data_IF_399334762065
#
_entry.id   IF_399334762065
#
_cell.length_a   1.000
_cell.length_b   1.000
_cell.length_c   1.000
_cell.angle_alpha   90.00
_cell.angle_beta   90.00
_cell.angle_gamma   90.00
#
_symmetry.space_group_name_H-M   'P 1'
#
loop_
_entity.id
_entity.type
_entity.pdbx_description
1 polymer ?
#
# COMPACT_ATOMS: atom_id res chain seq x y z
N UNK A 1 3.66 -13.55 23.30
CA UNK A 1 2.34 -13.11 22.49
C UNK A 1 1.36 -12.08 22.81
N UNK A 2 0.35 -11.69 22.03
CA UNK A 2 -0.77 -10.94 22.42
C UNK A 2 -2.09 -11.38 22.27
N UNK A 3 -3.04 -11.36 23.08
CA UNK A 3 -4.30 -12.44 22.28
C UNK A 3 -4.92 -11.68 21.59
N UNK A 4 -5.82 -11.99 20.50
CA UNK A 4 -6.64 -11.06 19.93
C UNK A 4 -7.88 -11.99 19.32
N UNK A 5 -8.92 -11.68 18.68
CA UNK A 5 -10.25 -12.45 18.81
C UNK A 5 -10.39 -12.45 17.20
N UNK A 6 -9.80 -13.44 16.75
CA UNK A 6 -9.60 -14.59 15.12
C UNK A 6 -11.50 -14.34 14.37
N UNK A 7 -12.09 -14.20 15.46
CA UNK A 7 -13.51 -14.37 14.94
C UNK A 7 -14.16 -13.14 14.33
N UNK A 8 -13.20 -11.85 14.36
CA UNK A 8 -13.25 -10.54 14.14
C UNK A 8 -13.24 -10.20 12.73
N UNK A 9 -12.17 -11.38 12.34
CA UNK A 9 -11.47 -11.89 10.73
C UNK A 9 -12.42 -12.87 9.97
N UNK A 10 -12.94 -12.01 9.10
CA UNK A 10 -13.76 -13.04 8.19
C UNK A 10 -13.14 -13.88 7.61
N UNK A 11 -13.65 -15.61 7.51
CA UNK A 11 -13.64 -16.57 7.40
C UNK A 11 -12.22 -17.04 7.92
N UNK A 12 -11.98 -16.30 8.87
CA UNK A 12 -10.78 -17.11 10.12
C UNK A 12 -10.91 -18.52 11.41
N UNK A 13 -12.32 -17.83 12.57
CA UNK A 13 -12.17 -18.62 13.37
C UNK A 13 -13.50 -18.19 13.70
N UNK A 14 -14.90 -19.42 14.01
CA UNK A 14 -15.61 -18.66 14.58
C UNK A 14 -15.90 -18.34 16.18
N UNK A 15 -16.52 -18.22 16.82
CA UNK A 15 -17.12 -17.42 18.15
C UNK A 15 -16.58 -18.06 18.86
N UNK A 16 -16.70 -19.25 18.85
CA UNK A 16 -16.86 -20.85 19.83
C UNK A 16 -15.36 -20.39 20.48
N UNK A 17 -14.23 -20.60 19.46
CA UNK A 17 -12.73 -20.74 19.30
C UNK A 17 -12.23 -19.60 18.80
N UNK A 18 -12.54 -18.56 18.96
CA UNK A 18 -12.08 -16.98 18.69
C UNK A 18 -10.52 -16.72 18.77
N UNK A 19 -9.42 -17.33 19.95
CA UNK A 19 -8.72 -16.75 20.43
C UNK A 19 -7.55 -16.89 19.90
N UNK A 20 -7.27 -16.55 19.05
CA UNK A 20 -5.35 -16.40 18.38
C UNK A 20 -4.51 -15.52 19.12
N UNK A 21 -3.07 -16.05 18.75
CA UNK A 21 -2.00 -15.02 19.62
C UNK A 21 -0.87 -14.53 18.19
N UNK A 22 -0.81 -13.22 18.38
CA UNK A 22 0.09 -12.70 17.77
C UNK A 22 1.69 -12.85 18.83
N UNK A 23 2.72 -13.30 17.79
CA UNK A 23 4.14 -13.56 17.78
C UNK A 23 4.99 -12.65 17.05
N UNK A 24 5.37 -11.59 17.65
CA UNK A 24 5.71 -10.77 17.12
C UNK A 24 7.36 -11.13 16.93
N UNK A 25 7.68 -10.28 15.77
CA UNK A 25 9.04 -10.61 14.64
C UNK A 25 9.63 -9.48 15.18
N UNK A 26 10.68 -9.27 15.75
CA UNK A 26 11.37 -8.50 16.47
C UNK A 26 12.75 -7.90 15.12
N UNK A 27 12.42 -8.79 14.53
CA UNK A 27 13.44 -8.13 12.99
C UNK A 27 12.74 -7.14 11.87
N UNK A 28 11.15 -7.13 12.37
CA UNK A 28 10.54 -6.16 11.83
C UNK A 28 10.01 -4.59 12.34
N UNK A 29 11.24 -4.74 13.75
CA UNK A 29 10.67 -3.89 13.95
C UNK A 29 10.90 -2.27 13.69
N UNK A 30 9.91 -1.42 13.51
CA UNK A 30 9.67 -0.24 12.77
C UNK A 30 9.12 1.47 13.61
N UNK A 31 9.81 2.10 14.05
CA UNK A 31 9.35 3.59 14.64
C UNK A 31 8.52 4.23 14.00
N UNK A 32 7.08 3.75 13.76
CA UNK A 32 6.18 4.82 13.67
C UNK A 32 6.28 6.12 13.26
N UNK A 33 6.26 6.97 11.88
CA UNK A 33 6.88 8.35 11.97
C UNK A 33 4.90 9.21 12.12
N UNK A 34 3.91 8.33 12.32
CA UNK A 34 2.54 9.09 11.78
C UNK A 34 2.18 9.04 13.18
N UNK A 35 2.42 8.55 14.69
CA UNK A 35 1.40 8.93 15.22
C UNK A 35 2.44 9.86 16.65
N UNK A 36 1.29 10.49 17.49
CA UNK A 36 1.98 11.70 18.48
C UNK A 36 2.94 10.78 19.48
N UNK A 37 2.57 9.64 19.88
CA UNK A 37 3.40 9.32 21.04
C UNK A 37 4.51 8.20 19.99
N UNK A 38 5.77 8.09 20.50
CA UNK A 38 6.51 6.70 20.57
C UNK A 38 6.34 5.64 20.14
N UNK A 39 5.59 5.13 18.83
CA UNK A 39 4.96 3.52 18.38
C UNK A 39 6.37 2.93 18.19
N UNK A 40 6.09 1.68 18.35
CA UNK A 40 6.58 0.40 17.60
C UNK A 40 5.86 -0.05 16.98
N UNK A 41 6.12 -0.08 15.55
CA UNK A 41 5.49 -1.06 14.66
C UNK A 41 5.73 -2.81 14.54
N UNK A 42 5.28 -3.47 14.50
CA UNK A 42 5.92 -5.08 14.60
C UNK A 42 5.18 -6.02 13.80
N UNK A 43 5.46 -6.66 12.56
CA UNK A 43 5.06 -7.35 11.99
C UNK A 43 4.78 -8.91 13.06
N UNK A 44 3.62 -9.73 12.94
CA UNK A 44 3.77 -10.56 14.02
C UNK A 44 3.20 -12.05 12.96
N UNK A 45 3.60 -13.32 13.45
CA UNK A 45 3.15 -14.58 12.84
C UNK A 45 1.44 -14.42 14.12
N UNK A 46 0.74 -15.75 13.22
CA UNK A 46 -0.21 -15.96 14.38
C UNK A 46 -0.08 -17.29 14.27
N UNK A 47 -0.36 -17.79 15.86
CA UNK A 47 -0.78 -19.17 16.38
C UNK A 47 -2.30 -19.16 16.97
N UNK A 48 -2.12 -20.88 16.99
CA UNK A 48 -3.38 -21.35 17.42
C UNK A 48 -2.96 -21.36 18.24
N UNK A 49 -3.93 -21.16 19.91
CA UNK A 49 -3.81 -21.05 21.41
C UNK A 49 -3.42 -22.74 21.52
N UNK A 50 -4.43 -23.80 21.06
CA UNK A 50 -4.82 -24.64 21.57
C UNK A 50 -3.07 -25.31 21.25
N UNK A 51 -2.60 -25.26 20.52
CA UNK A 51 -2.01 -26.24 19.72
C UNK A 51 -0.48 -25.47 19.76
N UNK A 52 -0.67 -24.15 19.83
CA UNK A 52 0.56 -23.51 19.58
C UNK A 52 1.82 -23.71 18.48
N UNK A 53 0.76 -24.10 17.66
CA UNK A 53 1.30 -24.25 16.31
C UNK A 53 0.48 -23.16 15.25
N UNK A 54 1.45 -22.75 14.08
CA UNK A 54 1.24 -21.89 12.96
C UNK A 54 -0.06 -21.96 12.84
N UNK A 55 -1.01 -20.67 12.37
CA UNK A 55 -2.27 -20.58 12.09
C UNK A 55 -2.09 -20.77 10.79
N UNK A 56 -2.51 -22.08 9.75
CA UNK A 56 -2.99 -22.45 8.45
C UNK A 56 -3.21 -20.99 7.53
N UNK A 57 -4.06 -20.34 8.17
CA UNK A 57 -4.61 -19.67 6.83
C UNK A 57 -3.57 -18.12 7.45
N UNK A 58 -3.11 -18.34 8.05
CA UNK A 58 -2.18 -16.94 8.03
C UNK A 58 -0.92 -17.03 6.45
N UNK A 59 -1.66 -15.63 6.02
CA UNK A 59 -0.48 -15.05 5.15
C UNK A 59 0.61 -15.11 4.95
N UNK A 60 1.53 -14.48 6.14
CA UNK A 60 2.76 -14.69 6.34
C UNK A 60 3.31 -16.45 6.43
N UNK A 61 2.53 -17.10 7.44
CA UNK A 61 2.40 -18.30 7.35
C UNK A 61 2.61 -19.34 5.95
N UNK A 62 1.75 -18.34 5.07
CA UNK A 62 1.81 -19.34 3.78
C UNK A 62 3.17 -18.87 2.71
N UNK A 63 3.87 -17.55 3.42
CA UNK A 63 4.85 -17.42 2.60
C UNK A 63 5.97 -18.05 3.12
N UNK A 64 5.70 -18.12 4.26
CA UNK A 64 6.66 -18.87 4.99
C UNK A 64 7.33 -20.07 4.56
N UNK A 65 5.71 -20.64 4.32
CA UNK A 65 6.09 -22.15 4.15
C UNK A 65 5.97 -22.45 2.90
N UNK A 66 5.96 -21.62 1.98
CA UNK A 66 6.51 -21.38 0.39
C UNK A 66 8.35 -21.47 0.61
N UNK A 67 9.13 -20.56 0.88
CA UNK A 67 10.03 -20.18 1.31
C UNK A 67 10.60 -21.99 1.70
N UNK A 68 10.08 -22.51 2.80
CA UNK A 68 10.51 -23.69 3.24
C UNK A 68 10.37 -25.16 2.10
N UNK A 69 9.11 -25.08 1.12
CA UNK A 69 9.28 -25.75 0.18
C UNK A 69 9.83 -25.72 -1.11
N UNK A 70 10.56 -24.36 -1.23
CA UNK A 70 11.06 -24.29 -2.52
C UNK A 70 12.50 -24.98 -1.82
N UNK A 71 13.02 -24.79 -0.63
CA UNK A 71 14.36 -25.00 -0.09
C UNK A 71 14.32 -27.00 0.00
N UNK A 72 13.41 -27.31 0.50
CA UNK A 72 12.82 -28.77 0.59
C UNK A 72 12.86 -29.28 -0.69
N UNK A 73 12.34 -28.64 -1.65
CA UNK A 73 12.09 -29.35 -2.99
C UNK A 73 13.45 -29.68 -3.52
N UNK A 74 14.57 -28.85 -3.51
CA UNK A 74 15.98 -29.15 -3.87
C UNK A 74 15.68 -28.11 -5.06
N UNK A 75 14.90 -27.54 -5.69
CA UNK A 75 15.36 -26.45 -6.76
C UNK A 75 15.87 -25.01 -6.58
N UNK A 76 15.95 -24.67 -5.56
CA UNK A 76 16.62 -23.68 -4.99
C UNK A 76 16.71 -23.47 -3.38
N UNK A 77 17.47 -22.03 -2.93
CA UNK A 77 17.58 -22.21 -1.62
C UNK A 77 16.86 -20.92 -1.66
N UNK A 78 16.59 -20.21 -1.72
CA UNK A 78 16.35 -18.43 -2.04
C UNK A 78 14.86 -18.29 -3.54
N UNK A 79 14.08 -17.37 -3.56
CA UNK A 79 13.60 -16.62 -4.23
C UNK A 79 13.68 -15.22 -3.81
N UNK A 80 13.55 -14.29 -4.62
CA UNK A 80 13.24 -12.81 -4.71
C UNK A 80 12.14 -12.55 -5.54
N UNK A 81 11.84 -11.28 -4.78
CA UNK A 81 10.59 -10.78 -5.57
C UNK A 81 10.75 -9.15 -5.50
N UNK A 82 10.67 -8.62 -6.39
CA UNK A 82 10.44 -7.27 -6.82
C UNK A 82 9.21 -6.96 -7.36
N UNK A 83 8.05 -6.17 -6.45
CA UNK A 83 6.48 -5.82 -6.73
C UNK A 83 6.55 -4.83 -6.97
N UNK A 84 5.92 -4.14 -7.81
CA UNK A 84 5.93 -2.50 -8.54
C UNK A 84 4.78 -2.23 -8.28
N UNK A 85 4.53 -2.02 -7.24
CA UNK A 85 2.74 -1.79 -6.81
C UNK A 85 2.56 -0.55 -7.08
N UNK A 86 1.87 0.19 -8.58
CA UNK A 86 1.27 1.40 -8.69
C UNK A 86 0.32 1.96 -7.67
N UNK A 87 -0.32 3.10 -7.35
CA UNK A 87 -0.67 3.40 -6.59
C UNK A 87 -1.39 4.91 -7.15
N UNK A 88 -2.85 5.17 -6.89
CA UNK A 88 -3.25 6.75 -7.38
C UNK A 88 -3.25 7.82 -5.63
N UNK A 89 -3.41 8.83 -6.16
CA UNK A 89 -3.63 9.54 -4.90
C UNK A 89 -4.37 10.80 -5.57
N UNK A 90 -5.40 10.93 -4.80
CA UNK A 90 -6.48 11.87 -5.25
C UNK A 90 -6.45 13.15 -4.43
N UNK A 91 -6.75 14.01 -4.55
CA UNK A 91 -7.24 15.24 -3.30
C UNK A 91 -8.96 15.14 -2.61
N UNK A 92 -9.56 14.62 -3.29
CA UNK A 92 -10.72 13.92 -2.48
C UNK A 92 -11.19 13.22 -3.27
N UNK A 93 -12.28 12.19 -2.35
CA UNK A 93 -13.07 11.05 -3.06
C UNK A 93 -14.45 10.86 -2.33
N UNK A 94 -15.36 10.90 -2.46
CA UNK A 94 -16.56 11.05 -2.35
C UNK A 94 -17.65 10.38 -2.94
N UNK A 95 -18.65 9.37 -1.75
CA UNK A 95 -19.61 8.89 -2.88
C UNK A 95 -20.99 8.86 -1.50
N UNK A 96 -21.91 8.11 -2.25
CA UNK A 96 -23.17 7.83 -1.17
C UNK A 96 -23.64 6.62 -2.24
N UNK A 97 -24.51 5.49 -1.53
CA UNK A 97 -24.86 4.38 -2.01
C UNK A 97 -26.03 4.01 -1.26
N UNK A 98 -26.81 5.44 -1.18
CA UNK A 98 -28.06 5.24 -0.43
C UNK A 98 -29.19 5.08 -1.59
N UNK A 99 -30.66 4.05 -1.38
CA UNK A 99 -31.52 3.83 -2.33
C UNK A 99 -32.17 5.10 -3.33
N UNK A 100 -32.17 5.76 -2.67
CA UNK A 100 -32.70 7.34 -3.36
C UNK A 100 -31.47 7.99 -4.31
N UNK A 101 -30.38 7.65 -4.06
CA UNK A 101 -28.93 8.45 -4.36
C UNK A 101 -27.66 8.17 -4.50
N UNK A 102 -27.12 7.36 -5.60
CA UNK A 102 -25.71 6.92 -5.52
C UNK A 102 -24.94 7.63 -6.07
N UNK A 103 -23.83 8.09 -5.91
CA UNK A 103 -22.98 8.73 -6.61
C UNK A 103 -21.48 8.28 -6.19
N UNK A 104 -20.54 8.87 -7.00
CA UNK A 104 -18.77 8.63 -6.42
C UNK A 104 -18.16 9.78 -7.58
N UNK A 105 -17.65 10.86 -6.64
CA UNK A 105 -16.98 12.14 -7.28
C UNK A 105 -15.51 11.55 -6.92
N UNK A 106 -14.30 11.88 -7.30
CA UNK A 106 -12.99 11.80 -7.35
C UNK A 106 -12.19 12.50 -8.31
N UNK A 107 -11.46 13.58 -7.61
CA UNK A 107 -11.24 14.73 -7.75
C UNK A 107 -9.67 14.55 -7.58
N UNK A 108 -9.13 14.79 -8.88
CA UNK A 108 -7.22 15.34 -8.64
C UNK A 108 -6.80 16.32 -9.33
N UNK A 109 -6.20 17.12 -9.22
CA UNK A 109 -5.43 18.53 -9.70
C UNK A 109 -5.45 18.35 -11.18
N UNK A 110 -4.14 16.89 -11.36
CA UNK A 110 -4.08 16.53 -12.78
C UNK A 110 -4.94 15.99 -13.41
N UNK A 111 -6.23 15.93 -12.93
CA UNK A 111 -7.33 15.18 -14.32
C UNK A 111 -7.92 16.34 -15.04
N UNK A 112 -7.95 15.77 -16.12
CA UNK A 112 -8.83 16.57 -17.13
C UNK A 112 -9.89 16.85 -17.16
N UNK A 113 -11.14 16.25 -16.29
CA UNK A 113 -12.32 16.88 -15.78
C UNK A 113 -12.30 17.69 -14.97
N UNK A 114 -11.06 18.23 -14.04
CA UNK A 114 -11.05 19.21 -12.73
C UNK A 114 -11.27 20.77 -13.05
N UNK A 115 -11.41 21.19 -14.57
CA UNK A 115 -11.02 22.31 -15.19
C UNK A 115 -12.02 23.63 -14.25
N UNK A 116 -12.72 23.32 -13.61
CA UNK A 116 -13.52 24.05 -12.84
C UNK A 116 -12.85 24.61 -11.53
N UNK A 117 -12.42 23.56 -10.51
CA UNK A 117 -11.73 23.31 -9.63
C UNK A 117 -10.67 24.50 -8.98
N UNK A 118 -10.48 25.38 -8.44
CA UNK A 118 -9.56 26.07 -7.98
C UNK A 118 -8.62 25.96 -6.61
N UNK A 119 -7.58 25.79 -7.29
CA UNK A 119 -6.62 24.79 -6.22
C UNK A 119 -5.45 26.39 -5.47
N UNK A 120 -5.13 26.18 -4.86
CA UNK A 120 -4.73 27.47 -3.98
C UNK A 120 -3.24 27.57 -4.35
N UNK A 121 -2.41 26.65 -4.94
CA UNK A 121 -1.03 26.86 -5.42
C UNK A 121 -1.69 27.33 -7.16
N UNK A 122 -2.84 27.77 -7.57
CA UNK A 122 -2.90 28.22 -9.22
C UNK A 122 -3.51 26.72 -9.55
N UNK A 123 -3.41 26.96 -11.21
CA UNK A 123 -3.64 25.65 -12.03
C UNK A 123 -2.76 25.58 -12.71
N UNK A 124 -2.44 24.25 -13.21
CA UNK A 124 -1.04 24.03 -13.69
C UNK A 124 -1.24 24.49 -15.36
N UNK A 125 -2.77 24.60 -15.72
CA UNK A 125 -2.68 24.53 -17.00
C UNK A 125 -2.57 23.81 -17.97
N UNK A 126 -2.04 23.35 -18.36
CA UNK A 126 -2.14 21.95 -19.23
C UNK A 126 -1.92 20.32 -18.17
N UNK A 127 -2.82 19.65 -18.85
CA UNK A 127 -2.96 18.34 -18.46
C UNK A 127 -2.94 17.41 -19.05
N UNK A 128 -2.38 16.19 -19.02
CA UNK A 128 -2.35 14.85 -19.53
C UNK A 128 -4.15 14.28 -20.06
N UNK A 129 -4.07 13.90 -21.17
CA UNK A 129 -5.10 13.25 -21.63
C UNK A 129 -4.90 12.02 -21.08
N UNK A 130 -6.01 11.34 -21.25
CA UNK A 130 -6.08 9.63 -20.91
C UNK A 130 -4.82 8.63 -21.17
N UNK A 131 -4.29 8.15 -20.60
CA UNK A 131 -3.22 7.51 -20.63
C UNK A 131 -1.99 8.09 -20.89
N UNK A 132 -1.79 9.57 -20.42
CA UNK A 132 -1.20 10.30 -21.30
C UNK A 132 0.21 10.98 -20.15
N UNK A 133 0.06 10.20 -18.69
CA UNK A 133 0.25 10.46 -17.64
C UNK A 133 2.09 9.73 -17.73
N UNK A 134 2.82 9.14 -18.12
CA UNK A 134 4.30 8.49 -18.16
C UNK A 134 4.99 9.33 -18.19
N UNK A 135 5.98 9.68 -16.94
CA UNK A 135 6.90 10.36 -16.68
C UNK A 135 7.17 11.70 -17.70
N UNK A 136 5.98 12.92 -16.61
CA UNK A 136 6.28 14.54 -17.08
C UNK A 136 6.41 14.94 -16.13
N UNK A 137 7.03 16.06 -16.38
CA UNK A 137 7.74 16.85 -14.89
C UNK A 137 6.82 17.89 -14.90
N UNK A 138 6.96 18.31 -13.41
CA UNK A 138 6.88 19.74 -13.16
C UNK A 138 6.98 20.90 -14.28
N UNK A 139 5.53 21.53 -13.53
CA UNK A 139 4.44 21.63 -12.73
C UNK A 139 3.36 20.77 -12.60
N UNK A 140 3.92 19.95 -14.17
CA UNK A 140 2.62 18.69 -14.88
C UNK A 140 2.40 17.50 -13.50
N UNK A 141 3.31 16.98 -13.69
CA UNK A 141 3.34 16.61 -11.96
C UNK A 141 3.71 16.95 -10.80
N UNK A 142 2.39 17.24 -10.51
CA UNK A 142 2.14 18.13 -8.99
C UNK A 142 2.58 16.82 -7.93
N UNK A 143 3.07 15.56 -8.26
CA UNK A 143 2.61 14.93 -6.81
C UNK A 143 4.15 14.49 -7.02
N UNK A 144 5.18 15.28 -7.52
CA UNK A 144 6.65 14.76 -7.27
C UNK A 144 7.28 14.71 -5.95
N UNK A 145 7.25 15.86 -5.08
CA UNK A 145 7.37 16.48 -3.79
C UNK A 145 6.63 15.38 -2.83
N UNK A 146 5.16 15.25 -2.93
CA UNK A 146 4.49 14.02 -2.10
C UNK A 146 5.18 12.92 -1.45
N UNK A 147 5.54 11.97 -3.56
CA UNK A 147 6.54 10.81 -3.64
C UNK A 147 8.00 11.03 -2.93
N UNK A 148 8.45 12.01 -3.41
CA UNK A 148 10.08 12.14 -2.35
C UNK A 148 9.55 12.05 -0.61
N UNK A 149 8.45 12.62 -0.37
CA UNK A 149 8.39 12.27 0.95
C UNK A 149 7.55 11.16 2.00
N UNK A 150 7.12 10.43 0.72
CA UNK A 150 7.03 8.90 0.78
C UNK A 150 8.17 8.11 0.60
N UNK A 151 9.14 8.31 -0.43
CA UNK A 151 10.38 7.85 -0.26
C UNK A 151 11.26 7.99 1.00
N UNK A 152 11.12 9.60 1.49
CA UNK A 152 12.22 9.52 2.57
C UNK A 152 11.67 8.55 4.24
N UNK A 153 10.34 8.54 4.32
CA UNK A 153 9.98 7.76 4.87
C UNK A 153 10.32 6.32 5.17
N UNK A 154 9.51 5.48 3.69
CA UNK A 154 10.33 4.42 3.10
C UNK A 154 11.89 3.51 3.37
N UNK A 155 12.33 5.07 3.14
CA UNK A 155 14.16 5.01 3.52
C UNK A 155 14.43 4.63 5.30
N UNK A 156 13.73 6.03 6.05
CA UNK A 156 13.88 6.06 7.39
C UNK A 156 13.58 4.48 7.79
N UNK A 157 12.37 3.95 7.32
CA UNK A 157 11.71 2.36 7.88
C UNK A 157 12.41 1.39 7.43
N UNK A 158 14.05 1.97 6.68
CA UNK A 158 14.73 0.63 6.08
C UNK A 158 14.73 0.08 5.22
N UNK A 159 13.50 0.31 4.16
CA UNK A 159 13.70 0.03 2.77
C UNK A 159 14.39 0.54 1.89
N UNK A 160 15.07 -0.56 0.67
CA UNK A 160 15.62 0.54 -0.15
C UNK A 160 15.19 0.74 -1.60
N UNK A 161 14.57 2.14 -1.54
CA UNK A 161 14.02 2.84 -2.37
C UNK A 161 14.76 2.94 -3.45
N UNK A 162 14.37 2.61 -4.73
CA UNK A 162 15.25 2.73 -6.40
C UNK A 162 14.65 3.84 -7.23
N UNK A 163 13.82 4.19 -7.43
CA UNK A 163 12.86 4.72 -8.41
C UNK A 163 11.18 5.67 -7.52
N UNK A 164 11.15 6.81 -8.12
CA UNK A 164 9.88 7.12 -8.04
C UNK A 164 9.63 7.76 -9.13
N UNK A 165 7.99 7.60 -9.83
CA UNK A 165 7.78 8.20 -10.78
C UNK A 165 5.89 8.51 -11.29
N UNK A 166 5.64 9.13 -11.70
CA UNK A 166 4.42 9.66 -12.11
C UNK A 166 4.14 8.67 -13.23
N UNK A 167 2.76 7.53 -12.81
CA UNK A 167 2.59 6.10 -13.81
C UNK A 167 1.58 7.21 -15.27
N UNK A 168 1.32 6.05 -16.16
CA UNK A 168 0.52 6.40 -17.22
C UNK A 168 -0.82 7.15 -17.39
N UNK A 169 -1.78 6.88 -15.89
CA UNK A 169 -3.13 7.01 -15.63
C UNK A 169 -2.91 8.89 -15.47
N UNK A 170 -3.56 9.72 -16.08
CA UNK A 170 -3.67 10.71 -16.15
C UNK A 170 -4.06 11.73 -14.34
N UNK A 171 -4.63 10.61 -13.70
CA UNK A 171 -5.48 11.59 -12.61
C UNK A 171 -4.77 11.19 -11.21
N UNK A 172 -3.37 11.46 -11.27
CA UNK A 172 -2.01 11.56 -10.02
C UNK A 172 -1.62 9.78 -9.79
N UNK A 173 -1.58 9.27 -11.07
CA UNK A 173 -1.13 7.62 -10.45
C UNK A 173 0.10 7.57 -10.60
N UNK A 174 0.58 7.29 -9.47
CA UNK A 174 2.00 6.96 -9.05
C UNK A 174 2.85 5.34 -8.91
N UNK A 175 4.30 5.41 -9.04
CA UNK A 175 4.99 4.40 -8.77
C UNK A 175 6.25 4.56 -7.76
N UNK A 176 6.52 3.66 -6.83
CA UNK A 176 7.61 3.86 -6.22
C UNK A 176 7.86 2.55 -6.36
N UNK A 177 9.14 2.56 -6.78
CA UNK A 177 10.20 1.21 -7.36
C UNK A 177 10.79 0.92 -5.72
N UNK A 178 10.94 -0.12 -4.92
CA UNK A 178 11.68 -0.57 -3.96
C UNK A 178 12.77 -2.21 -4.45
N UNK A 179 14.18 -2.01 -4.36
CA UNK A 179 14.82 -3.23 -4.38
C UNK A 179 13.79 -4.70 -4.07
N UNK A 180 14.44 -5.78 -4.88
CA UNK A 180 14.09 -7.21 -4.79
C UNK A 180 14.66 -7.51 -3.08
N UNK A 181 13.80 -8.38 -2.49
CA UNK A 181 14.08 -9.11 -1.56
C UNK A 181 13.32 -10.65 -1.60
N UNK A 182 13.96 -11.07 -0.36
CA UNK A 182 12.73 -12.49 -0.27
C UNK A 182 11.73 -12.76 -0.15
N UNK A 183 11.01 -14.00 -0.64
CA UNK A 183 8.97 -13.33 -0.06
C UNK A 183 8.93 -12.97 0.84
N UNK A 184 9.25 -13.55 2.14
CA UNK A 184 8.48 -12.82 3.54
C UNK A 184 9.04 -11.57 4.02
N UNK A 185 10.45 -11.28 3.53
CA UNK A 185 10.54 -9.80 3.95
C UNK A 185 10.45 -8.93 3.21
N UNK A 186 9.81 -8.97 1.71
CA UNK A 186 9.20 -8.40 0.58
C UNK A 186 7.88 -8.04 1.27
N UNK A 187 7.26 -9.10 1.35
CA UNK A 187 5.90 -8.98 1.88
C UNK A 187 5.26 -8.30 2.83
N UNK A 188 6.44 -8.46 3.79
CA UNK A 188 6.48 -7.32 5.17
C UNK A 188 6.99 -6.03 4.91
N UNK A 189 7.77 -5.45 3.66
CA UNK A 189 8.25 -4.24 3.42
C UNK A 189 7.17 -3.80 2.38
N UNK A 190 6.09 -4.59 1.32
CA UNK A 190 5.06 -4.12 0.85
C UNK A 190 3.74 -3.65 1.87
N UNK A 191 3.71 -4.54 2.81
CA UNK A 191 2.86 -3.91 3.90
C UNK A 191 2.75 -2.65 4.85
N UNK A 192 4.22 -1.86 4.66
CA UNK A 192 4.59 -1.13 5.33
C UNK A 192 4.87 0.04 4.43
N UNK A 193 5.22 -0.64 3.46
CA UNK A 193 4.96 0.63 1.76
C UNK A 193 3.47 1.11 2.07
N UNK A 194 2.18 0.32 2.39
CA UNK A 194 0.84 0.57 1.66
C UNK A 194 0.34 1.59 3.20
N UNK A 195 1.09 1.09 4.04
CA UNK A 195 0.83 1.81 5.27
C UNK A 195 1.64 3.42 5.18
N UNK A 196 2.69 3.28 5.00
CA UNK A 196 3.80 4.46 4.68
C UNK A 196 2.76 5.63 3.79
N UNK A 197 2.56 5.42 2.94
CA UNK A 197 1.84 5.49 1.36
C UNK A 197 0.63 6.61 1.57
N UNK A 198 0.17 5.76 2.38
CA UNK A 198 -1.64 6.39 2.78
C UNK A 198 -0.89 7.37 3.93
N UNK A 199 -0.31 7.19 5.11
CA UNK A 199 -0.36 8.49 5.54
C UNK A 199 0.17 9.62 5.40
N UNK A 200 0.93 9.45 4.14
CA UNK A 200 2.17 10.20 3.31
C UNK A 200 0.73 11.68 3.02
N UNK A 201 -0.06 10.57 2.05
CA UNK A 201 -1.15 10.88 1.49
C UNK A 201 -2.04 12.06 2.31
N UNK A 202 -2.74 10.85 3.75
CA UNK A 202 -3.69 11.99 4.57
C UNK A 202 -2.64 12.86 5.65
N UNK A 203 -1.05 13.14 5.43
CA UNK A 203 -0.59 13.82 6.10
C UNK A 203 -0.50 15.42 4.90
N UNK A 204 -0.72 15.20 3.70
CA UNK A 204 -1.09 16.36 2.94
C UNK A 204 -2.43 16.48 2.47
N UNK A 205 -3.13 16.42 2.97
CA UNK A 205 -4.69 16.37 3.03
C UNK A 205 -5.38 15.57 1.75
N UNK A 206 -4.60 14.78 1.27
CA UNK A 206 -4.99 13.70 0.26
C UNK A 206 -5.04 12.48 0.62
N UNK A 207 -5.72 11.62 -0.47
CA UNK A 207 -6.11 10.14 0.00
C UNK A 207 -5.55 9.30 -1.16
N UNK A 208 -4.69 8.36 -0.82
CA UNK A 208 -4.55 7.32 -1.54
C UNK A 208 -4.71 5.85 -1.92
N UNK A 209 -4.62 5.17 -3.01
CA UNK A 209 -5.31 4.20 -3.18
C UNK A 209 -4.92 3.25 -4.26
N UNK A 210 -4.75 2.42 -3.70
CA UNK A 210 -4.07 1.17 -5.03
C UNK A 210 -5.05 0.07 -4.94
N UNK A 211 -6.27 0.50 -5.21
CA UNK A 211 -7.40 -0.32 -5.79
C UNK A 211 -7.07 -0.76 -7.43
N UNK A 212 -7.25 -1.85 -7.39
CA UNK A 212 -6.75 -2.07 -9.03
C UNK A 212 -7.10 -1.06 -10.34
N UNK A 213 -8.75 -1.00 -10.33
CA UNK A 213 -9.17 0.29 -11.36
C UNK A 213 -10.21 0.87 -10.62
N UNK A 214 -9.44 2.19 -10.23
CA UNK A 214 -10.48 3.15 -9.58
C UNK A 214 -11.15 4.48 -10.40
N UNK A 215 -10.35 4.37 -11.88
CA UNK A 215 -11.00 4.92 -12.75
C UNK A 215 -11.37 3.90 -14.03
N UNK A 216 -12.41 3.97 -14.81
CA UNK A 216 -12.86 3.62 -15.24
C UNK A 216 -12.54 4.51 -16.71
N UNK A 217 -11.73 3.62 -17.49
CA UNK A 217 -11.28 4.21 -19.31
C UNK A 217 -9.59 4.68 -18.79
N UNK A 218 -9.10 5.15 -17.79
CA UNK A 218 -8.23 5.48 -17.73
C UNK A 218 -6.83 3.87 -17.20
N UNK A 219 -5.95 4.28 -16.98
CA UNK A 219 -5.23 3.03 -16.58
C UNK A 219 -5.41 2.47 -15.24
N UNK A 220 -5.09 0.81 -15.10
CA UNK A 220 -5.43 0.88 -13.44
C UNK A 220 -3.96 1.08 -13.15
N UNK A 221 -3.87 0.24 -11.76
CA UNK A 221 -2.96 0.01 -10.78
C UNK A 221 -2.21 -1.13 -11.40
N UNK A 222 -1.03 -1.73 -11.49
CA UNK A 222 -0.47 -2.63 -11.55
C UNK A 222 0.29 -3.12 -10.03
N UNK A 223 0.82 -4.36 -10.23
CA UNK A 223 1.94 -5.33 -9.69
C UNK A 223 2.66 -5.88 -10.19
N UNK A 224 3.38 -5.51 -11.15
CA UNK A 224 4.33 -6.38 -11.69
C UNK A 224 5.50 -7.44 -10.52
#
# INVERSE_FOLDING_TARGET
>A
GKMFDGSSISGWKGINESDMILLPDASTAVLDPFTADPTLILVCDILDPATMQAYNRDPRGVAKRAEAYLKASGIADQAFFGPEPEFFIFDSVRWNNEMGHTFFEVESEEAHWNSKKKYEGGNTGYRPGLKGGYFPVAPTDSLHDIRAEMCKELIAAGQEVEVHHHEVANAGQCEIGTKFNTLVAKADELLMMKYIIKNVAHRNGKTATFMPKPLVGDNGSGMH
#
